data_IF_140222985803
#
_entry.id   IF_140222985803
#
_cell.length_a   1.000
_cell.length_b   1.000
_cell.length_c   1.000
_cell.angle_alpha   90.00
_cell.angle_beta   90.00
_cell.angle_gamma   90.00
#
_symmetry.space_group_name_H-M   'P 1'
#
loop_
_entity.id
_entity.type
_entity.pdbx_description
1 polymer ?
#
# COMPACT_ATOMS: atom_id res chain seq x y z
N UNK A 1 3.86 17.34 -15.06
CA UNK A 1 2.82 16.48 -15.31
C UNK A 1 2.14 16.99 -15.06
N UNK A 2 1.13 17.16 -16.44
CA UNK A 2 -0.33 17.58 -15.90
C UNK A 2 -1.08 16.70 -14.73
N UNK A 3 -2.10 17.38 -14.74
CA UNK A 3 -3.39 16.69 -13.65
C UNK A 3 -3.50 15.20 -14.05
N UNK A 4 -3.92 15.31 -15.65
CA UNK A 4 -4.36 14.32 -16.39
C UNK A 4 -2.99 12.84 -16.21
N UNK A 5 -1.75 13.30 -16.51
CA UNK A 5 -0.94 12.29 -16.11
C UNK A 5 -0.74 11.95 -15.30
N UNK A 6 -0.71 12.51 -14.16
CA UNK A 6 -0.75 12.08 -12.46
C UNK A 6 -1.63 11.22 -12.28
N UNK A 7 -3.09 11.05 -13.03
CA UNK A 7 -4.48 10.44 -12.83
C UNK A 7 -4.03 9.44 -13.44
N UNK A 8 -3.43 9.14 -14.65
CA UNK A 8 -3.31 7.69 -15.05
C UNK A 8 -2.11 7.00 -14.48
N UNK A 9 -1.01 8.06 -13.97
CA UNK A 9 -0.32 7.39 -13.21
C UNK A 9 -0.76 6.72 -11.85
N UNK A 10 -1.13 7.55 -11.08
CA UNK A 10 -2.30 6.70 -10.05
C UNK A 10 -2.65 5.38 -10.66
N UNK A 11 -3.75 5.20 -11.43
CA UNK A 11 -4.74 4.05 -12.14
C UNK A 11 -3.77 2.98 -12.65
N UNK A 12 -2.77 3.26 -13.09
CA UNK A 12 -1.74 2.46 -13.94
C UNK A 12 -1.12 2.09 -12.42
N UNK A 13 -0.50 2.48 -10.99
CA UNK A 13 0.05 1.45 -10.17
C UNK A 13 -1.44 0.97 -9.06
N UNK A 14 -2.60 2.06 -9.21
CA UNK A 14 -3.59 0.49 -8.71
C UNK A 14 -3.97 -0.90 -9.12
N UNK A 15 -3.91 -0.50 -10.47
CA UNK A 15 -3.94 -1.32 -11.33
C UNK A 15 -2.93 -2.59 -10.98
N UNK A 16 -1.72 -2.27 -11.39
CA UNK A 16 -0.40 -3.19 -10.59
C UNK A 16 -0.53 -3.64 -8.95
N UNK A 17 -0.89 -2.75 -8.44
CA UNK A 17 -0.84 -3.51 -7.06
C UNK A 17 -2.20 -4.33 -6.89
N UNK A 18 -3.56 -4.20 -7.56
CA UNK A 18 -4.62 -5.35 -7.71
C UNK A 18 -3.99 -6.25 -8.61
N UNK A 19 -3.68 -5.92 -9.32
CA UNK A 19 -3.22 -7.84 -10.02
C UNK A 19 -2.32 -8.42 -9.85
N UNK A 20 -1.43 -7.59 -8.76
CA UNK A 20 0.08 -8.42 -8.45
C UNK A 20 -0.51 -9.55 -7.56
N UNK A 21 -0.75 -10.86 -7.84
CA UNK A 21 -1.01 -12.28 -7.22
C UNK A 21 -0.54 -11.94 -5.83
N UNK A 22 -1.68 -12.82 -5.08
CA UNK A 22 -1.21 -12.83 -3.45
C UNK A 22 0.44 -13.45 -3.29
N UNK A 23 0.65 -14.73 -3.86
CA UNK A 23 1.59 -15.63 -3.94
C UNK A 23 2.70 -14.63 -4.50
N UNK A 24 2.51 -13.52 -4.76
CA UNK A 24 3.90 -12.66 -5.41
C UNK A 24 3.91 -11.38 -4.79
N UNK A 25 3.29 -11.29 -3.50
CA UNK A 25 3.03 -10.24 -2.79
C UNK A 25 4.53 -10.56 -1.59
N UNK A 26 4.33 -9.75 -0.55
CA UNK A 26 5.59 -9.66 0.39
C UNK A 26 5.04 -10.82 1.70
N UNK A 27 5.89 -11.59 1.98
CA UNK A 27 5.15 -11.83 3.65
C UNK A 27 4.85 -11.04 4.92
N UNK A 28 4.31 -11.09 5.66
CA UNK A 28 4.41 -10.37 7.07
C UNK A 28 5.83 -11.30 7.63
N UNK A 29 7.32 -10.60 8.21
CA UNK A 29 7.85 -11.11 8.64
C UNK A 29 8.44 -9.93 9.54
N UNK A 30 8.92 -10.61 10.78
CA UNK A 30 8.90 -9.68 12.03
C UNK A 30 10.31 -8.24 11.74
N UNK A 31 10.95 -8.52 10.74
CA UNK A 31 12.01 -7.13 10.17
C UNK A 31 11.64 -6.51 8.64
N UNK A 32 10.57 -7.48 7.91
CA UNK A 32 10.65 -6.54 6.93
C UNK A 32 11.70 -6.64 5.85
N UNK A 33 12.65 -7.38 5.97
CA UNK A 33 13.74 -7.36 4.91
C UNK A 33 13.92 -7.25 3.37
N UNK A 34 12.54 -8.09 3.19
CA UNK A 34 12.46 -8.20 1.86
C UNK A 34 11.20 -7.45 1.18
N UNK A 35 11.28 -6.00 2.22
CA UNK A 35 10.38 -4.89 1.82
C UNK A 35 11.22 -3.71 1.29
N UNK A 36 11.05 -2.93 -0.30
CA UNK A 36 12.11 -1.63 -0.24
C UNK A 36 12.10 -1.15 0.46
N UNK A 37 13.58 -0.63 0.76
CA UNK A 37 14.11 0.54 1.22
C UNK A 37 13.59 1.97 0.20
N UNK A 38 13.17 1.64 -0.70
CA UNK A 38 12.91 3.13 -1.82
C UNK A 38 11.13 3.52 -1.25
N UNK A 39 11.02 4.67 -1.66
CA UNK A 39 9.57 5.51 -1.61
C UNK A 39 8.90 4.80 -2.72
N UNK A 40 7.55 4.98 -2.53
CA UNK A 40 6.78 3.75 -3.18
C UNK A 40 5.10 4.15 -2.27
N UNK A 41 4.31 3.42 -3.21
CA UNK A 41 2.83 2.87 -2.57
C UNK A 41 3.03 1.35 -2.49
N UNK A 42 2.05 1.40 -1.25
CA UNK A 42 1.83 -0.36 -0.64
C UNK A 42 0.35 -0.27 -0.52
N UNK A 43 0.16 -1.82 -1.09
CA UNK A 43 -1.16 -2.17 -0.47
C UNK A 43 -1.02 -3.34 0.44
N UNK A 44 -1.85 -3.62 1.60
CA UNK A 44 -2.22 -4.69 2.23
C UNK A 44 -3.32 -5.52 1.66
N UNK A 45 -2.94 -6.80 1.30
CA UNK A 45 -3.92 -7.56 0.90
C UNK A 45 -3.73 -8.69 2.00
N UNK A 46 -5.58 -9.44 1.76
CA UNK A 46 -5.66 -10.71 2.01
C UNK A 46 -5.42 -11.49 0.93
N UNK A 47 -5.34 -12.93 1.63
CA UNK A 47 -5.87 -13.97 0.26
C UNK A 47 -6.72 -14.08 0.01
N UNK A 48 -8.13 -13.59 -0.24
CA UNK A 48 -9.10 -13.92 -1.00
C UNK A 48 -8.81 -12.48 -1.73
N UNK A 49 -7.65 -11.96 -2.18
CA UNK A 49 -7.08 -10.65 -2.84
C UNK A 49 -8.18 -9.44 -2.74
N UNK A 50 -8.54 -9.53 -1.40
CA UNK A 50 -8.98 -8.18 -1.21
C UNK A 50 -7.91 -7.18 -0.91
N UNK A 51 -8.07 -6.26 -1.37
CA UNK A 51 -7.09 -4.78 -0.34
C UNK A 51 -7.53 -4.50 0.51
N UNK A 52 -6.82 -4.80 2.01
CA UNK A 52 -7.43 -4.01 3.37
C UNK A 52 -7.00 -2.52 3.38
N UNK A 53 -6.09 -2.03 2.97
CA UNK A 53 -5.46 -0.60 3.26
C UNK A 53 -4.56 -0.44 1.89
N UNK A 54 -4.26 0.68 1.39
CA UNK A 54 -3.62 1.69 0.91
C UNK A 54 -2.71 2.66 1.01
N UNK A 55 -1.67 2.75 1.59
CA UNK A 55 -1.08 4.06 1.89
C UNK A 55 0.92 4.00 1.24
N UNK A 56 1.30 4.93 1.23
CA UNK A 56 2.42 5.74 0.72
C UNK A 56 3.59 5.61 2.08
N UNK A 57 4.66 5.51 1.10
CA UNK A 57 5.94 6.35 2.30
C UNK A 57 6.92 6.75 1.17
N UNK A 58 8.11 7.25 2.28
CA UNK A 58 9.34 7.71 1.59
C UNK A 58 10.43 6.52 1.60
N UNK A 59 10.13 5.48 2.37
CA UNK A 59 10.78 4.45 2.40
C UNK A 59 9.99 3.02 2.99
N UNK A 60 9.30 2.38 2.15
CA UNK A 60 8.51 1.24 2.23
C UNK A 60 8.69 0.80 3.57
N UNK A 61 9.91 -0.15 3.80
CA UNK A 61 10.47 -0.98 5.05
C UNK A 61 10.20 0.13 5.82
N UNK A 62 10.82 0.97 6.08
CA UNK A 62 10.84 2.00 7.17
C UNK A 62 9.43 2.31 7.73
N UNK A 63 8.98 2.13 6.98
CA UNK A 63 7.24 2.37 7.24
C UNK A 63 6.70 1.28 8.17
N UNK A 64 6.84 -0.17 8.14
CA UNK A 64 6.62 -1.03 8.81
C UNK A 64 6.77 -1.32 10.59
N UNK A 65 8.34 -0.80 10.45
CA UNK A 65 9.58 -1.08 11.19
C UNK A 65 8.56 -0.94 13.22
N UNK A 66 8.04 0.21 13.15
CA UNK A 66 7.50 0.52 14.21
C UNK A 66 6.04 0.34 14.60
N UNK A 67 5.71 -0.42 14.07
CA UNK A 67 4.20 -0.71 13.81
C UNK A 67 3.77 -0.39 12.78
N UNK A 68 2.39 -1.04 12.33
CA UNK A 68 1.72 -0.06 11.19
C UNK A 68 -0.13 -0.08 11.51
N UNK A 69 -0.21 0.45 11.67
CA UNK A 69 -1.90 0.51 11.83
C UNK A 69 -2.81 -0.10 11.53
N UNK A 70 -3.23 0.12 10.45
CA UNK A 70 -3.84 -1.63 9.72
C UNK A 70 -3.21 -2.56 9.79
N UNK A 71 -2.16 -2.73 10.24
CA UNK A 71 -1.69 -4.39 10.57
C UNK A 71 -2.27 -4.49 12.08
N UNK A 72 -2.48 -3.56 12.54
CA UNK A 72 -2.36 -3.56 14.60
C UNK A 72 -4.40 -3.89 13.94
N UNK A 73 -4.86 -3.35 13.17
CA UNK A 73 -6.30 -3.21 12.92
C UNK A 73 -7.11 -4.41 12.76
N UNK A 74 -5.95 -5.10 11.46
CA UNK A 74 -6.30 -6.77 11.27
C UNK A 74 -6.03 -7.61 12.16
N UNK A 75 -5.08 -7.78 13.06
CA UNK A 75 -4.73 -8.54 14.08
C UNK A 75 -5.65 -8.15 15.41
N UNK A 76 -6.69 -6.86 15.38
CA UNK A 76 -7.25 -6.83 16.37
C UNK A 76 -8.86 -7.77 15.55
N UNK A 77 -8.92 -7.18 14.37
CA UNK A 77 -9.94 -8.16 13.50
C UNK A 77 -9.71 -9.68 13.71
N UNK A 78 -8.61 -10.32 14.29
CA UNK A 78 -8.70 -11.76 14.45
C UNK A 78 -7.93 -12.52 12.89
N UNK A 79 -7.25 -11.52 11.80
CA UNK A 79 -7.13 -11.66 10.71
C UNK A 79 -5.50 -12.81 11.01
N UNK A 80 -5.48 -13.94 10.33
CA UNK A 80 -4.01 -14.72 10.34
C UNK A 80 -2.71 -13.86 10.01
N UNK A 81 -1.97 -13.72 10.15
CA UNK A 81 -0.63 -13.22 9.41
C UNK A 81 -0.41 -14.02 8.15
N UNK A 82 -0.23 -15.32 8.26
CA UNK A 82 -0.16 -16.20 7.23
C UNK A 82 -1.24 -15.65 6.04
N UNK A 83 -2.41 -15.16 5.91
CA UNK A 83 -3.49 -14.58 5.36
C UNK A 83 -2.90 -13.47 4.64
N UNK A 84 -2.27 -12.65 5.35
CA UNK A 84 -1.80 -11.01 4.69
C UNK A 84 -0.62 -11.33 3.94
N UNK A 85 -0.41 -10.36 3.08
CA UNK A 85 0.56 -9.80 2.53
C UNK A 85 0.88 -8.65 2.06
N UNK A 86 2.24 -8.36 1.41
CA UNK A 86 2.16 -6.39 1.27
C UNK A 86 2.48 -6.84 -0.30
N UNK A 87 1.78 -5.50 -1.20
CA UNK A 87 1.78 -5.26 -2.43
C UNK A 87 2.92 -4.61 -2.19
N UNK A 88 3.98 -4.06 -3.37
CA UNK A 88 4.52 -2.53 -3.27
C UNK A 88 4.37 -2.56 -4.71
N UNK A 89 4.93 -0.67 -4.94
CA UNK A 89 4.98 -0.48 -6.37
C UNK A 89 6.24 0.84 -5.73
N UNK A 90 7.76 0.34 -6.44
CA UNK A 90 8.52 1.69 -6.07
C UNK A 90 8.37 2.70 -7.18
N UNK A 91 8.20 3.81 -6.37
CA UNK A 91 8.08 4.87 -7.30
C UNK A 91 9.38 5.70 -8.19
N UNK A 92 9.44 6.13 -8.92
CA UNK A 92 10.98 6.86 -9.87
C UNK A 92 10.65 8.24 -9.12
N UNK A 93 12.02 8.70 -9.53
CA UNK A 93 12.15 10.21 -9.09
C UNK A 93 11.14 11.32 -9.39
N UNK A 94 10.77 11.01 -10.56
CA UNK A 94 9.32 12.08 -10.93
C UNK A 94 7.96 12.08 -10.39
N UNK A 95 7.94 10.68 -9.66
CA UNK A 95 6.93 10.23 -8.89
C UNK A 95 6.85 10.53 -7.56
N UNK A 96 7.91 10.74 -6.89
CA UNK A 96 8.49 11.11 -5.47
C UNK A 96 7.55 12.38 -5.13
N UNK A 97 7.46 13.26 -5.80
CA UNK A 97 7.13 14.86 -6.19
C UNK A 97 5.67 14.60 -5.96
N UNK A 98 5.19 14.00 -6.71
CA UNK A 98 3.68 13.85 -6.50
C UNK A 98 2.96 12.63 -6.02
N UNK A 99 4.04 12.04 -4.73
CA UNK A 99 3.29 10.95 -4.08
C UNK A 99 1.70 11.09 -3.15
N UNK A 100 1.95 12.28 -2.84
CA UNK A 100 0.50 12.58 -2.01
C UNK A 100 -0.62 12.84 -3.30
N UNK A 101 -0.43 12.90 -4.34
CA UNK A 101 -1.60 13.76 -4.88
C UNK A 101 -2.07 11.81 -5.38
N UNK A 102 -1.19 11.43 -6.03
CA UNK A 102 -1.14 10.04 -6.63
C UNK A 102 -2.01 8.95 -5.93
N UNK A 103 -1.72 9.06 -4.26
CA UNK A 103 -2.34 8.19 -2.90
C UNK A 103 -3.56 8.48 -3.37
N UNK A 104 -3.97 10.40 -3.04
CA UNK A 104 -5.19 10.86 -3.05
C UNK A 104 -5.98 9.58 -3.75
N UNK A 105 -5.44 9.79 -5.32
CA UNK A 105 -6.36 9.16 -6.63
C UNK A 105 -6.31 7.81 -6.49
N UNK A 106 -5.62 7.51 -6.37
CA UNK A 106 -5.62 5.80 -5.77
C UNK A 106 -6.79 5.61 -4.89
N UNK A 107 -7.13 6.17 -3.84
CA UNK A 107 -7.94 6.60 -2.76
C UNK A 107 -8.80 6.87 -3.04
N UNK A 108 -9.36 8.05 -3.55
CA UNK A 108 -10.27 7.83 -4.77
C UNK A 108 -11.09 6.87 -5.59
N UNK A 109 -10.12 5.93 -6.49
CA UNK A 109 -10.90 5.41 -7.13
C UNK A 109 -10.72 4.02 -6.77
N UNK A 110 -9.80 3.45 -5.56
CA UNK A 110 -10.65 2.01 -5.10
C UNK A 110 -11.81 2.08 -4.36
N UNK A 111 -12.52 1.02 -4.12
CA UNK A 111 -13.51 1.16 -3.47
C UNK A 111 -13.05 0.77 -1.61
N UNK A 112 -13.08 1.94 -1.24
CA UNK A 112 -12.69 2.18 0.18
C UNK A 112 -12.12 0.94 1.01
N UNK A 113 -10.90 0.52 1.08
CA UNK A 113 -9.85 -0.07 1.45
C UNK A 113 -10.71 -0.16 2.94
N UNK A 114 -10.92 -1.52 4.01
CA UNK A 114 -11.33 -1.77 5.10
C UNK A 114 -10.68 -0.89 6.16
N UNK A 115 -9.38 -0.73 6.45
CA UNK A 115 -8.73 0.06 7.09
C UNK A 115 -8.33 1.30 6.51
N UNK A 116 -8.58 2.05 5.28
CA UNK A 116 -8.55 3.38 4.79
C UNK A 116 -9.63 3.93 5.54
N UNK A 117 -10.82 3.71 6.04
CA UNK A 117 -11.99 4.56 6.17
C UNK A 117 -11.86 4.44 7.72
N UNK A 118 -10.99 3.59 8.58
CA UNK A 118 -11.23 3.30 10.27
C UNK A 118 -9.64 4.40 10.47
N UNK A 119 -8.71 4.55 9.71
CA UNK A 119 -7.57 5.26 10.10
C UNK A 119 -7.13 6.67 9.50
N UNK A 120 -7.37 7.64 10.25
CA UNK A 120 -7.49 8.78 9.59
C UNK A 120 -5.83 8.83 8.59
N UNK A 121 -5.77 9.79 7.58
CA UNK A 121 -4.91 10.05 6.57
C UNK A 121 -3.86 10.72 7.53
N UNK A 122 -3.22 10.64 8.14
CA UNK A 122 -2.06 11.35 9.15
C UNK A 122 -1.22 9.97 9.19
N UNK A 123 0.10 10.13 8.65
CA UNK A 123 0.69 9.49 9.05
C UNK A 123 2.23 9.51 7.86
#
# INVERSE_FOLDING_TARGET
MTEADIKEEAYKILEILISKPFSQCYCLTRDFKQLPTSPGIYAIKHKNEEILYIGKSGAIRARFRNGHNALTQAFFDRLDPADLRIATFVVTNRQIRQLSEIESLILQKVDKPKYNSRIPLVE
#
